data_IF_661432239561
#
_entry.id   IF_661432239561
#
_cell.length_a   1.000
_cell.length_b   1.000
_cell.length_c   1.000
_cell.angle_alpha   90.00
_cell.angle_beta   90.00
_cell.angle_gamma   90.00
#
_symmetry.space_group_name_H-M   'P 1'
#
loop_
_entity.id
_entity.type
_entity.pdbx_description
1 polymer ?
#
# COMPACT_ATOMS: atom_id res chain seq x y z
N UNK A 1 -14.21 39.63 -32.11
CA UNK A 1 -14.03 39.05 -30.44
C UNK A 1 -15.04 38.58 -29.63
N UNK A 2 -14.74 37.13 -30.42
CA UNK A 2 -15.68 36.22 -29.45
C UNK A 2 -15.72 34.73 -29.49
N UNK A 3 -14.37 34.06 -29.82
CA UNK A 3 -13.98 32.51 -30.35
C UNK A 3 -12.55 32.32 -29.22
N UNK A 4 -12.37 32.76 -28.54
CA UNK A 4 -11.25 32.55 -27.93
C UNK A 4 -11.15 32.06 -25.81
N UNK A 5 -12.07 32.24 -25.44
CA UNK A 5 -12.79 32.17 -24.02
C UNK A 5 -13.50 30.43 -24.20
N UNK A 6 -13.92 30.11 -24.92
CA UNK A 6 -14.37 28.65 -25.07
C UNK A 6 -13.65 27.67 -24.46
N UNK A 7 -12.20 27.69 -24.96
CA UNK A 7 -11.52 26.58 -24.98
C UNK A 7 -10.72 26.63 -23.57
N UNK A 8 -10.38 27.80 -22.71
CA UNK A 8 -9.63 27.48 -21.28
C UNK A 8 -10.79 26.85 -20.37
N UNK A 9 -12.21 26.77 -20.34
CA UNK A 9 -13.19 26.13 -19.71
C UNK A 9 -13.24 24.44 -19.80
N UNK A 10 -12.82 24.31 -21.09
CA UNK A 10 -12.95 22.66 -21.10
C UNK A 10 -11.64 21.85 -20.71
N UNK A 11 -10.46 22.48 -20.67
CA UNK A 11 -9.10 21.81 -19.91
C UNK A 11 -9.11 21.91 -18.47
N UNK A 12 -9.75 22.92 -17.81
CA UNK A 12 -10.47 22.59 -16.48
C UNK A 12 -11.32 21.44 -16.02
N UNK A 13 -11.92 20.88 -16.83
CA UNK A 13 -13.36 19.76 -16.18
C UNK A 13 -12.51 18.27 -16.24
N UNK A 14 -11.39 18.62 -16.96
CA UNK A 14 -11.03 16.47 -17.19
C UNK A 14 -9.94 16.94 -16.00
N UNK A 15 -9.25 17.86 -15.25
CA UNK A 15 -8.24 17.81 -13.63
C UNK A 15 -9.39 17.29 -12.48
N UNK A 16 -10.60 17.60 -12.82
CA UNK A 16 -11.26 17.43 -11.60
C UNK A 16 -11.80 15.93 -11.04
N UNK A 17 -11.88 15.02 -12.32
CA UNK A 17 -12.37 14.14 -12.37
C UNK A 17 -11.26 12.74 -11.73
N UNK A 18 -10.00 13.45 -12.02
CA UNK A 18 -8.97 12.53 -11.57
C UNK A 18 -8.66 12.61 -10.12
N UNK A 19 -9.10 13.79 -9.49
CA UNK A 19 -8.69 14.14 -7.60
C UNK A 19 -9.60 12.91 -7.26
N UNK A 20 -11.01 12.82 -7.54
CA UNK A 20 -12.34 12.57 -6.76
C UNK A 20 -11.83 11.01 -6.80
N UNK A 21 -11.44 10.49 -7.85
CA UNK A 21 -10.91 8.59 -7.58
C UNK A 21 -9.67 8.20 -7.19
N UNK A 22 -8.89 9.37 -6.83
CA UNK A 22 -7.80 8.92 -6.33
C UNK A 22 -7.61 9.58 -4.84
N UNK A 23 -8.97 10.26 -4.37
CA UNK A 23 -9.73 10.31 -2.85
C UNK A 23 -10.32 9.20 -2.45
N UNK A 24 -10.91 8.70 -3.48
CA UNK A 24 -11.51 7.19 -2.98
C UNK A 24 -10.98 6.03 -2.89
N UNK A 25 -10.40 5.62 -3.79
CA UNK A 25 -9.18 4.62 -3.55
C UNK A 25 -8.06 5.24 -2.49
N UNK A 26 -7.32 6.05 -2.08
CA UNK A 26 -6.39 6.57 -0.83
C UNK A 26 -7.82 5.90 0.33
N UNK A 27 -8.90 6.81 0.12
CA UNK A 27 -9.58 6.09 1.41
C UNK A 27 -9.84 5.15 1.93
N UNK A 28 -9.76 3.84 0.75
CA UNK A 28 -10.09 2.69 0.88
C UNK A 28 -8.88 2.04 1.85
N UNK A 29 -7.78 2.32 1.34
CA UNK A 29 -6.77 2.42 1.76
C UNK A 29 -6.02 2.08 2.87
N UNK A 30 -6.37 3.65 3.28
CA UNK A 30 -6.92 4.02 5.13
C UNK A 30 -7.30 3.53 5.30
N UNK A 31 -8.88 3.20 5.14
CA UNK A 31 -9.60 1.97 5.96
C UNK A 31 -9.34 0.86 6.11
N UNK A 32 -8.57 0.38 5.33
CA UNK A 32 -7.95 -0.72 6.07
C UNK A 32 -6.57 -0.50 6.72
N UNK A 33 -5.68 -0.16 6.20
CA UNK A 33 -4.56 0.40 7.12
C UNK A 33 -5.05 0.13 8.33
N UNK A 34 -6.30 1.20 8.62
CA UNK A 34 -6.16 2.04 9.86
C UNK A 34 -6.94 0.74 10.86
N UNK A 35 -7.60 -0.15 10.00
CA UNK A 35 -8.28 -2.10 10.59
C UNK A 35 -6.65 -3.02 10.73
N UNK A 36 -6.22 -3.09 10.14
CA UNK A 36 -4.70 -3.32 10.57
C UNK A 36 -4.07 -2.97 11.84
N UNK A 37 -4.18 -2.01 11.90
CA UNK A 37 -3.54 -1.06 13.28
C UNK A 37 -4.03 -0.79 14.48
N UNK A 38 -5.65 -1.10 14.30
CA UNK A 38 -6.40 -1.20 15.44
C UNK A 38 -6.52 -2.76 15.85
N UNK A 39 -6.26 -3.74 14.74
CA UNK A 39 -6.04 -5.21 15.25
C UNK A 39 -4.71 -5.50 15.38
N UNK A 40 -3.73 -4.89 15.58
CA UNK A 40 -2.22 -4.85 16.01
C UNK A 40 -1.24 -5.28 15.09
N UNK A 41 -1.62 -5.77 13.39
CA UNK A 41 -1.06 -6.27 12.49
C UNK A 41 -0.09 -5.00 12.04
N UNK A 42 0.58 -4.81 12.57
CA UNK A 42 1.81 -3.64 12.68
C UNK A 42 2.05 -3.54 11.04
N UNK A 43 3.13 -4.69 11.12
CA UNK A 43 3.86 -4.62 9.51
C UNK A 43 2.51 -4.68 8.44
N UNK A 44 1.51 -5.13 8.35
CA UNK A 44 0.62 -5.24 7.33
C UNK A 44 -0.08 -3.40 7.38
N UNK A 45 -0.32 -3.19 8.25
CA UNK A 45 -0.56 -1.53 8.36
C UNK A 45 -0.02 -0.59 7.89
N UNK A 46 1.93 -0.99 7.94
CA UNK A 46 2.74 0.28 7.63
C UNK A 46 2.57 -0.36 6.15
N UNK A 47 2.58 -1.14 6.19
CA UNK A 47 2.75 -1.40 4.01
C UNK A 47 1.33 -0.89 3.62
N UNK A 48 0.68 -0.98 3.84
CA UNK A 48 -0.87 -0.26 3.84
C UNK A 48 -0.63 1.75 3.65
N UNK A 49 -0.04 1.71 4.95
CA UNK A 49 0.17 3.18 5.09
C UNK A 49 1.54 3.56 3.95
N UNK A 50 1.92 2.95 3.63
CA UNK A 50 3.44 3.31 2.36
C UNK A 50 2.61 3.59 1.11
N UNK A 51 1.70 2.79 1.05
CA UNK A 51 0.78 2.80 -0.41
C UNK A 51 0.38 4.61 -0.60
N UNK A 52 -0.54 5.04 0.95
CA UNK A 52 -1.09 6.19 1.14
C UNK A 52 -0.03 7.34 1.07
N UNK A 53 0.79 7.24 1.48
CA UNK A 53 2.34 8.04 1.76
C UNK A 53 2.77 8.52 0.61
N UNK A 54 3.18 7.34 -0.12
CA UNK A 54 3.95 7.77 -1.95
C UNK A 54 3.10 8.53 -2.72
N UNK A 55 1.80 8.49 -2.41
CA UNK A 55 0.50 8.82 -3.65
C UNK A 55 0.44 10.16 -2.34
N UNK A 56 0.15 10.60 -1.09
CA UNK A 56 -0.28 11.61 -0.74
C UNK A 56 0.63 12.20 0.96
N UNK A 57 1.47 12.50 1.13
CA UNK A 57 2.08 12.58 2.41
C UNK A 57 1.08 13.27 3.14
N UNK A 58 0.34 14.27 2.97
CA UNK A 58 -0.44 14.72 3.90
C UNK A 58 -1.83 14.06 3.49
N UNK A 59 -1.98 12.95 3.35
CA UNK A 59 -3.67 12.14 3.28
C UNK A 59 -4.09 11.79 5.10
N UNK A 60 -4.82 12.74 5.76
CA UNK A 60 -5.13 12.85 6.85
C UNK A 60 -4.26 12.03 7.95
N UNK A 61 -4.23 11.40 8.52
CA UNK A 61 -3.45 11.18 9.83
C UNK A 61 -2.13 9.97 9.61
N UNK A 62 -2.02 9.63 8.28
CA UNK A 62 -1.53 8.34 7.94
C UNK A 62 -0.05 8.56 8.21
N UNK A 63 0.98 9.68 8.11
CA UNK A 63 1.98 9.61 8.98
C UNK A 63 1.91 9.39 10.23
N UNK A 64 0.95 9.95 10.99
CA UNK A 64 1.22 9.67 12.35
C UNK A 64 0.60 8.17 12.78
N UNK A 65 -0.80 7.27 12.03
CA UNK A 65 -0.68 6.10 12.12
C UNK A 65 0.51 5.29 11.86
N UNK A 66 0.96 5.37 10.67
CA UNK A 66 2.18 4.51 10.54
C UNK A 66 3.23 4.68 11.33
N UNK A 67 3.64 5.86 11.95
CA UNK A 67 4.43 5.97 12.84
C UNK A 67 3.62 5.40 14.38
N UNK A 68 2.40 5.34 14.70
CA UNK A 68 1.66 4.66 15.83
C UNK A 68 1.93 3.18 15.74
N UNK A 69 1.99 2.88 14.39
CA UNK A 69 2.52 0.93 14.26
C UNK A 69 4.06 0.89 14.07
N UNK A 70 4.68 1.39 13.64
CA UNK A 70 6.19 1.67 13.72
C UNK A 70 6.58 1.13 15.59
N UNK A 71 5.94 2.21 15.94
CA UNK A 71 6.18 2.65 17.74
C UNK A 71 5.75 1.35 18.33
N UNK A 72 4.99 0.49 18.23
CA UNK A 72 4.94 -0.87 18.40
C UNK A 72 5.55 -1.77 18.27
N UNK A 73 6.45 -1.70 17.03
CA UNK A 73 7.15 -2.62 16.78
C UNK A 73 8.81 -1.97 16.93
N UNK A 74 8.82 -1.62 18.23
CA UNK A 74 10.45 -0.57 18.34
C UNK A 74 10.80 0.12 17.03
N UNK A 75 10.69 0.70 16.63
CA UNK A 75 10.91 0.87 15.04
C UNK A 75 11.23 2.50 15.16
N UNK A 76 12.05 2.91 16.38
CA UNK A 76 11.87 4.41 16.71
C UNK A 76 12.72 5.55 15.93
N UNK A 77 13.67 5.06 14.95
CA UNK A 77 14.32 5.84 13.68
C UNK A 77 12.98 5.99 12.61
N UNK A 78 12.16 4.80 12.31
CA UNK A 78 11.07 5.61 11.72
C UNK A 78 10.19 6.20 12.40
N UNK A 79 9.58 5.89 13.61
CA UNK A 79 8.91 6.83 14.03
C UNK A 79 8.91 8.14 14.03
N UNK A 80 10.28 8.46 14.50
CA UNK A 80 10.92 9.88 13.97
C UNK A 80 10.63 10.45 12.85
N UNK A 81 10.98 10.05 11.90
CA UNK A 81 10.85 9.82 10.16
C UNK A 81 9.29 10.41 10.18
N UNK A 82 8.88 9.47 10.51
CA UNK A 82 7.12 9.86 10.44
C UNK A 82 6.73 10.66 11.04
N UNK A 83 7.24 11.27 11.84
CA UNK A 83 6.14 12.07 12.73
C UNK A 83 6.67 13.50 12.13
N UNK A 84 8.17 13.71 11.89
CA UNK A 84 8.52 14.89 11.23
C UNK A 84 8.29 15.55 10.04
N UNK A 85 8.05 14.48 9.66
CA UNK A 85 6.91 14.42 8.19
C UNK A 85 5.54 15.05 7.94
N UNK A 86 4.95 14.35 9.08
CA UNK A 86 3.81 14.54 10.09
C UNK A 86 3.83 16.28 10.19
N UNK A 87 4.68 16.58 11.04
CA UNK A 87 4.55 18.25 11.89
C UNK A 87 4.87 19.02 10.37
N UNK A 88 5.64 18.64 9.14
CA UNK A 88 6.12 19.28 7.92
C UNK A 88 4.50 19.70 7.31
N UNK A 89 4.04 18.68 6.85
CA UNK A 89 2.69 18.41 6.31
C UNK A 89 1.38 18.53 6.75
N UNK A 90 0.98 18.38 7.96
CA UNK A 90 -0.25 18.47 8.49
C UNK A 90 -0.14 19.38 9.31
N UNK A 91 1.11 19.52 10.49
CA UNK A 91 1.06 20.47 11.60
C UNK A 91 1.61 19.32 12.89
N UNK A 92 2.06 19.78 14.25
CA UNK A 92 1.43 19.52 15.15
C UNK A 92 0.51 18.91 16.03
N UNK A 93 0.26 17.64 16.19
CA UNK A 93 -1.19 17.52 17.02
C UNK A 93 -0.52 16.57 18.69
N UNK A 94 -1.36 16.76 19.80
CA UNK A 94 -1.20 16.23 20.92
C UNK A 94 -0.64 15.35 20.92
N UNK A 95 -1.03 14.33 20.40
CA UNK A 95 -1.23 12.95 20.07
C UNK A 95 0.39 12.64 19.73
N UNK A 96 0.77 13.24 18.26
CA UNK A 96 1.96 13.26 17.55
C UNK A 96 3.00 13.70 18.20
N UNK A 97 2.89 14.99 19.07
CA UNK A 97 4.34 15.50 19.71
C UNK A 97 4.65 14.47 20.85
N UNK A 98 3.37 13.78 21.73
CA UNK A 98 3.94 12.91 22.91
C UNK A 98 4.13 11.63 22.23
N UNK A 99 4.10 10.87 21.32
CA UNK A 99 4.78 9.91 20.62
C UNK A 99 5.68 9.86 19.80
N UNK A 100 6.44 11.57 19.40
CA UNK A 100 7.75 11.63 19.47
C UNK A 100 8.44 11.64 20.24
N UNK A 101 8.24 12.40 21.14
CA UNK A 101 8.62 12.57 22.91
C UNK A 101 8.91 11.05 23.11
N UNK A 102 7.96 10.30 23.58
CA UNK A 102 7.50 8.75 23.97
C UNK A 102 8.96 7.77 22.91
N UNK A 103 8.79 7.82 21.30
CA UNK A 103 9.90 8.00 21.06
C UNK A 103 11.31 7.71 21.12
N UNK A 104 11.61 9.18 21.37
CA UNK A 104 13.12 9.60 21.73
C UNK A 104 13.45 9.67 22.81
N UNK A 105 12.68 8.81 23.88
CA UNK A 105 12.82 8.84 25.50
C UNK A 105 13.09 6.63 25.19
N UNK A 106 12.17 6.13 24.50
CA UNK A 106 12.81 4.50 24.22
C UNK A 106 13.63 4.40 23.47
N UNK A 107 14.30 5.65 22.35
CA UNK A 107 15.42 5.62 21.76
C UNK A 107 16.87 5.90 22.45
N UNK A 108 16.52 6.31 23.99
CA UNK A 108 17.70 7.02 24.95
C UNK A 108 18.28 8.43 24.18
N UNK A 109 17.32 9.30 23.15
CA UNK A 109 17.67 10.50 22.65
C UNK A 109 17.29 11.52 23.89
N UNK A 110 18.70 12.32 23.89
CA UNK A 110 18.81 13.72 24.46
C UNK A 110 17.54 14.29 24.47
N UNK A 111 17.20 14.87 23.14
CA UNK A 111 16.07 15.42 22.67
C UNK A 111 14.94 15.16 23.58
N UNK A 112 14.15 14.12 23.90
CA UNK A 112 13.34 13.67 24.83
C UNK A 112 12.94 14.85 25.87
N UNK A 113 13.72 15.45 26.76
CA UNK A 113 12.97 16.19 27.81
C UNK A 113 12.52 17.80 27.23
N UNK A 114 13.28 18.07 26.06
CA UNK A 114 12.61 19.51 25.65
C UNK A 114 11.57 19.19 24.68
N UNK A 115 11.25 17.75 23.97
CA UNK A 115 10.18 17.54 23.26
C UNK A 115 8.89 17.22 24.45
N UNK A 116 9.38 16.61 25.53
CA UNK A 116 7.87 16.73 26.71
C UNK A 116 7.48 17.71 26.93
N UNK A 117 8.54 18.52 27.31
CA UNK A 117 8.31 20.28 27.71
C UNK A 117 7.19 20.71 26.90
N UNK A 118 7.76 21.02 25.48
CA UNK A 118 7.21 21.25 24.61
C UNK A 118 5.43 21.29 24.21
N UNK A 119 5.48 19.76 24.35
CA UNK A 119 4.09 19.20 24.59
C UNK A 119 3.62 19.39 25.77
N UNK A 120 3.93 19.66 27.34
CA UNK A 120 3.19 20.30 28.08
C UNK A 120 2.75 21.68 28.09
N UNK A 121 3.94 22.15 27.66
CA UNK A 121 3.19 23.76 27.32
C UNK A 121 2.22 23.87 26.20
N UNK A 122 1.96 23.12 24.83
CA UNK A 122 1.29 23.16 23.81
C UNK A 122 -0.28 22.82 24.36
N UNK A 123 0.12 21.54 24.94
CA UNK A 123 -1.05 20.53 25.70
C UNK A 123 -0.84 20.43 26.99
N UNK A 124 -1.57 21.47 27.93
CA UNK A 124 -1.87 22.03 29.38
C UNK A 124 -2.00 21.18 29.83
N UNK A 125 -3.13 20.23 29.60
CA UNK A 125 -4.30 19.57 29.73
C UNK A 125 -4.09 18.39 29.73
N UNK A 126 -3.28 17.89 29.22
CA UNK A 126 -3.01 16.18 28.82
C UNK A 126 -2.10 15.69 30.03
N UNK A 127 -2.58 14.53 30.24
CA UNK A 127 -2.61 13.29 31.40
C UNK A 127 -1.14 13.36 31.86
N UNK A 128 -0.53 12.77 30.24
CA UNK A 128 0.95 12.44 30.42
C UNK A 128 1.86 13.78 29.88
N UNK A 129 1.73 14.48 29.57
CA UNK A 129 1.84 15.67 29.36
C UNK A 129 2.61 16.65 30.73
N UNK A 130 1.77 16.60 31.90
CA UNK A 130 1.83 16.68 33.06
C UNK A 130 2.54 15.77 34.04
N UNK A 131 2.28 14.83 33.62
CA UNK A 131 3.56 13.94 34.64
C UNK A 131 5.00 14.25 34.05
N UNK A 132 5.27 14.48 33.01
CA UNK A 132 6.49 14.58 32.37
C UNK A 132 7.00 16.20 33.04
N UNK A 133 6.29 17.13 32.87
CA UNK A 133 6.32 18.53 33.82
C UNK A 133 6.87 18.14 35.36
N UNK A 134 5.80 17.29 35.85
CA UNK A 134 6.48 17.72 36.91
C UNK A 134 7.23 16.57 37.42
N UNK A 135 7.52 15.39 37.14
CA UNK A 135 8.21 14.55 36.77
C UNK A 135 10.14 15.46 37.03
N UNK A 136 10.31 16.35 35.91
CA UNK A 136 11.44 17.38 35.37
C UNK A 136 11.56 18.28 36.95
N UNK A 137 10.09 19.11 37.19
CA UNK A 137 10.78 20.16 38.07
C UNK A 137 11.03 19.40 39.69
N UNK A 138 10.59 17.64 39.86
CA UNK A 138 11.09 17.09 40.79
C UNK A 138 12.86 16.68 41.09
N UNK A 139 12.67 16.86 39.31
CA UNK A 139 13.91 16.06 39.40
C UNK A 139 15.44 17.85 39.34
N UNK A 140 14.98 18.35 39.07
CA UNK A 140 15.76 20.09 39.06
C UNK A 140 15.36 20.59 40.07
N UNK A 141 14.90 20.66 41.13
CA UNK A 141 14.52 21.45 41.98
C UNK A 141 13.97 23.02 41.96
N UNK A 142 13.24 23.41 40.40
CA UNK A 142 13.18 24.46 40.30
C UNK A 142 11.58 24.13 39.91
N UNK A 143 10.82 24.68 40.91
CA UNK A 143 9.73 25.25 40.68
C UNK A 143 9.86 26.56 39.59
N UNK A 144 9.36 26.26 38.28
CA UNK A 144 9.26 27.59 37.52
C UNK A 144 7.92 27.77 37.24
N UNK A 145 7.60 28.84 38.58
CA UNK A 145 6.28 29.31 38.04
C UNK A 145 5.85 29.30 36.43
N UNK A 146 4.90 29.40 35.91
CA UNK A 146 4.33 29.60 34.16
C UNK A 146 4.12 31.05 34.03
N UNK A 147 5.49 31.91 33.59
CA UNK A 147 5.16 32.77 33.30
C UNK A 147 4.26 32.50 32.28
N UNK A 148 2.92 33.61 32.60
CA UNK A 148 2.22 33.89 32.03
C UNK A 148 2.13 34.07 30.72
N UNK A 149 2.42 33.71 29.04
CA UNK A 149 2.63 34.54 28.16
C UNK A 149 1.03 34.49 27.61
N UNK A 150 -0.40 35.02 27.87
CA UNK A 150 -0.96 35.19 27.47
C UNK A 150 -0.87 36.12 26.50
N UNK A 151 -0.90 35.49 25.17
CA UNK A 151 -1.25 35.64 23.72
C UNK A 151 -0.99 34.51 22.55
N UNK A 152 -1.70 34.54 22.34
CA UNK A 152 -2.23 33.09 21.26
C UNK A 152 -1.45 33.67 20.33
N UNK A 153 -0.28 34.52 19.66
CA UNK A 153 0.98 35.22 19.00
C UNK A 153 2.06 34.64 19.54
N UNK A 154 2.33 34.46 20.55
CA UNK A 154 3.74 34.14 21.57
C UNK A 154 3.50 32.42 21.07
N UNK A 155 2.48 31.73 21.48
CA UNK A 155 2.87 30.20 21.04
C UNK A 155 2.86 30.31 19.74
N UNK A 156 2.32 30.79 19.00
CA UNK A 156 2.40 30.20 17.29
C UNK A 156 3.67 30.70 16.71
N UNK A 157 4.38 31.75 17.63
CA UNK A 157 5.88 32.16 17.18
C UNK A 157 6.48 30.94 17.70
N UNK A 158 6.90 30.61 19.12
CA UNK A 158 7.32 29.59 19.75
C UNK A 158 7.27 28.57 18.82
N UNK A 159 5.66 27.69 18.55
CA UNK A 159 5.59 26.45 17.57
C UNK A 159 6.38 27.06 16.18
N UNK A 160 6.53 27.70 15.50
CA UNK A 160 7.03 28.56 14.09
C UNK A 160 8.54 28.38 14.47
N UNK A 161 9.18 28.83 15.37
CA UNK A 161 11.04 28.80 15.44
C UNK A 161 11.12 27.09 15.81
N UNK A 162 10.21 26.38 16.45
CA UNK A 162 10.16 24.89 16.85
C UNK A 162 10.44 24.37 15.48
N UNK A 163 9.03 24.38 14.29
CA UNK A 163 8.79 24.22 13.34
C UNK A 163 10.69 24.45 11.97
N UNK A 164 11.24 25.79 12.47
CA UNK A 164 12.26 26.05 11.98
C UNK A 164 13.46 25.24 12.08
N UNK A 165 13.78 24.59 13.72
CA UNK A 165 14.74 23.82 14.09
C UNK A 165 14.58 22.24 13.70
N UNK A 166 13.29 22.02 13.51
CA UNK A 166 12.49 20.77 13.35
C UNK A 166 13.33 20.44 11.81
N UNK A 167 13.03 21.67 11.41
CA UNK A 167 13.33 21.00 9.86
C UNK A 167 14.87 21.63 9.50
N UNK A 168 15.84 21.92 10.47
CA UNK A 168 16.99 22.31 10.57
C UNK A 168 17.21 20.96 10.86
N UNK A 169 17.00 20.27 11.90
CA UNK A 169 17.38 18.86 11.78
C UNK A 169 17.16 17.82 10.86
N UNK A 170 15.72 17.84 10.37
CA UNK A 170 15.34 17.11 9.06
C UNK A 170 16.63 16.65 8.14
N UNK A 171 17.26 18.14 7.83
CA UNK A 171 17.72 18.42 6.71
C UNK A 171 19.84 17.81 7.22
N UNK A 172 19.57 17.40 8.10
CA UNK A 172 20.51 16.45 8.88
C UNK A 172 20.20 14.81 8.54
N UNK A 173 18.92 14.50 9.10
CA UNK A 173 18.69 13.28 9.12
C UNK A 173 18.41 13.14 8.08
N UNK A 174 18.15 13.79 6.60
CA UNK A 174 17.17 13.38 5.62
C UNK A 174 18.12 13.50 4.60
N UNK A 175 19.40 13.42 3.97
CA UNK A 175 20.17 14.20 2.65
C UNK A 175 19.61 14.08 1.88
N UNK A 176 19.27 15.02 0.73
CA UNK A 176 18.86 14.89 -0.35
C UNK A 176 19.07 13.76 -1.26
N UNK A 177 17.91 12.51 -1.30
CA UNK A 177 18.24 11.08 -2.19
C UNK A 177 17.82 11.62 -3.63
N UNK A 178 18.78 12.72 -4.49
CA UNK A 178 18.95 12.62 -5.43
C UNK A 178 20.13 11.89 -6.23
N UNK A 179 20.83 11.26 -5.45
CA UNK A 179 21.43 10.10 -5.82
C UNK A 179 21.67 8.40 -5.56
N UNK A 180 21.07 8.05 -6.45
CA UNK A 180 20.74 6.77 -6.54
C UNK A 180 20.19 6.27 -7.96
N UNK A 181 20.67 7.00 -8.75
CA UNK A 181 20.79 6.48 -9.98
C UNK A 181 22.28 5.91 -10.54
N UNK A 182 22.70 4.94 -10.76
CA UNK A 182 23.95 4.50 -11.61
C UNK A 182 24.65 4.01 -10.41
N UNK A 183 24.98 3.18 -10.32
CA UNK A 183 25.98 1.62 -10.44
C UNK A 183 25.86 0.44 -9.61
N UNK A 184 26.08 -0.51 -10.61
CA UNK A 184 27.15 -1.74 -10.17
C UNK A 184 26.66 -3.02 -11.07
N UNK A 185 26.70 -2.40 -12.63
CA UNK A 185 27.43 -4.13 -13.04
C UNK A 185 28.97 -3.03 -13.18
N UNK A 186 30.05 -4.26 -12.84
CA UNK A 186 29.92 -5.19 -13.00
C UNK A 186 31.67 -5.82 -12.15
N UNK A 187 32.01 -6.83 -11.71
CA UNK A 187 33.39 -7.49 -12.09
C UNK A 187 32.92 -9.03 -11.79
N UNK A 188 34.14 -9.13 -13.14
CA UNK A 188 34.13 -10.70 -13.33
C UNK A 188 35.70 -11.49 -12.98
N UNK A 189 35.25 -12.93 -12.78
CA UNK A 189 36.57 -13.87 -12.92
C UNK A 189 36.40 -14.89 -12.30
N UNK A 190 36.32 -16.40 -12.39
CA UNK A 190 36.52 -17.28 -13.67
C UNK A 190 36.45 -18.70 -13.55
N UNK A 191 37.33 -19.16 -14.40
CA UNK A 191 36.92 -20.62 -15.02
C UNK A 191 35.79 -21.31 -15.86
N UNK A 192 36.01 -21.40 -17.19
CA UNK A 192 36.21 -22.23 -17.49
C UNK A 192 36.42 -24.05 -17.65
N UNK A 193 35.98 -24.58 -18.60
CA UNK A 193 35.49 -25.94 -19.40
C UNK A 193 34.95 -26.35 -20.22
N UNK A 194 35.81 -26.58 -21.66
CA UNK A 194 34.97 -26.75 -22.66
C UNK A 194 35.24 -28.20 -22.97
N UNK A 195 34.57 -28.46 -23.04
CA UNK A 195 34.84 -30.28 -24.02
C UNK A 195 33.40 -30.68 -24.72
N UNK A 196 33.50 -30.41 -26.20
CA UNK A 196 33.65 -30.89 -27.31
C UNK A 196 32.64 -32.11 -28.08
N UNK A 197 32.74 -32.01 -28.89
CA UNK A 197 31.45 -32.75 -29.88
C UNK A 197 32.13 -34.39 -29.76
N UNK A 198 30.72 -35.39 -30.34
CA UNK A 198 31.38 -35.58 -31.65
C UNK A 198 29.98 -35.62 -32.93
N UNK A 199 30.50 -35.75 -34.01
CA UNK A 199 30.13 -36.01 -35.72
C UNK A 199 29.69 -37.22 -35.52
N UNK A 200 28.34 -37.04 -36.31
CA UNK A 200 28.94 -38.68 -37.47
C UNK A 200 27.78 -38.43 -38.47
N UNK A 201 28.31 -37.96 -39.68
CA UNK A 201 27.68 -38.05 -40.88
C UNK A 201 27.42 -39.39 -41.48
N UNK A 202 25.74 -39.14 -42.09
CA UNK A 202 25.83 -40.21 -43.50
C UNK A 202 24.94 -39.82 -44.06
N UNK A 203 25.25 -39.50 -45.41
CA UNK A 203 24.65 -39.35 -46.88
C UNK A 203 23.57 -40.21 -47.30
N UNK A 204 22.14 -39.81 -47.64
CA UNK A 204 21.78 -39.95 -48.43
C UNK A 204 20.97 -39.20 -49.67
N UNK A 205 20.96 -38.95 -51.07
CA UNK A 205 19.63 -38.14 -51.54
C UNK A 205 18.35 -38.92 -52.05
N UNK A 206 17.56 -37.92 -52.04
CA UNK A 206 16.58 -37.70 -54.02
C UNK A 206 15.47 -36.68 -53.59
N UNK A 207 15.47 -36.35 -54.43
CA UNK A 207 14.41 -35.17 -55.42
C UNK A 207 12.97 -35.62 -55.02
N UNK A 208 12.25 -34.71 -55.16
CA UNK A 208 10.80 -34.63 -55.80
C UNK A 208 9.63 -33.95 -55.25
N UNK A 209 9.44 -33.28 -55.87
CA UNK A 209 7.60 -32.45 -56.25
C UNK A 209 6.94 -31.85 -55.03
N UNK A 210 6.87 -30.64 -54.93
CA UNK A 210 5.88 -29.82 -54.51
C UNK A 210 4.26 -30.49 -54.71
N UNK A 211 3.25 -30.80 -54.18
CA UNK A 211 1.88 -30.41 -54.40
C UNK A 211 1.26 -29.88 -52.86
N UNK A 212 0.55 -28.75 -53.32
CA UNK A 212 -0.62 -28.28 -52.59
C UNK A 212 -1.25 -29.04 -51.35
N UNK A 213 -1.26 -28.91 -50.21
CA UNK A 213 -2.38 -30.02 -49.42
C UNK A 213 -3.23 -28.41 -48.74
N UNK A 214 -4.34 -28.05 -48.54
CA UNK A 214 -5.23 -27.13 -48.11
C UNK A 214 -5.60 -27.27 -46.76
N UNK A 215 -5.31 -26.31 -45.95
CA UNK A 215 -5.29 -25.91 -44.26
C UNK A 215 -6.80 -26.71 -43.55
N UNK A 216 -5.82 -28.30 -43.13
CA UNK A 216 -7.06 -28.72 -42.66
C UNK A 216 -7.45 -28.06 -41.40
N UNK A 217 -8.33 -27.27 -40.72
CA UNK A 217 -9.00 -26.84 -39.66
C UNK A 217 -8.52 -27.46 -38.47
N UNK A 218 -7.62 -27.18 -37.78
CA UNK A 218 -7.15 -27.57 -36.55
C UNK A 218 -7.79 -27.06 -35.29
N UNK A 219 -9.05 -27.72 -34.92
CA UNK A 219 -9.80 -28.31 -34.06
C UNK A 219 -8.96 -27.93 -32.99
N UNK A 220 -8.66 -27.25 -31.86
CA UNK A 220 -7.68 -26.47 -30.78
C UNK A 220 -8.65 -27.42 -30.06
N UNK A 221 -8.39 -28.79 -29.20
CA UNK A 221 -8.36 -29.54 -28.59
C UNK A 221 -8.69 -28.56 -27.35
N UNK A 222 -9.79 -28.34 -26.55
CA UNK A 222 -9.92 -27.84 -25.65
C UNK A 222 -9.65 -28.21 -24.12
N UNK A 223 -8.61 -28.67 -23.66
CA UNK A 223 -8.18 -29.46 -22.58
C UNK A 223 -8.54 -29.01 -21.24
N UNK A 224 -9.67 -28.57 -20.76
CA UNK A 224 -10.10 -28.50 -19.07
C UNK A 224 -8.93 -27.84 -18.66
N UNK A 225 -8.79 -26.61 -17.91
CA UNK A 225 -7.08 -26.20 -17.47
C UNK A 225 -7.56 -25.94 -16.12
N UNK A 226 -7.07 -26.70 -15.31
CA UNK A 226 -7.79 -27.58 -14.59
C UNK A 226 -6.22 -26.82 -13.09
N UNK A 227 -6.12 -25.68 -13.03
CA UNK A 227 -4.63 -24.79 -12.55
C UNK A 227 -5.08 -23.92 -11.53
N UNK A 228 -4.35 -23.76 -10.31
CA UNK A 228 -5.02 -23.32 -9.15
C UNK A 228 -3.90 -22.08 -9.42
N UNK A 229 -4.62 -21.31 -9.40
CA UNK A 229 -3.47 -19.65 -8.56
C UNK A 229 -4.14 -19.28 -7.28
N UNK A 230 -3.41 -19.49 -6.37
CA UNK A 230 -3.48 -19.08 -5.13
C UNK A 230 -2.50 -17.32 -4.69
N UNK A 231 -3.68 -16.63 -3.80
CA UNK A 231 -3.23 -14.90 -3.97
C UNK A 231 -3.40 -15.01 -2.71
N UNK A 232 -2.45 -14.97 -1.57
CA UNK A 232 -2.87 -14.51 -0.17
C UNK A 232 -2.71 -12.87 -0.28
N UNK A 233 -4.32 -12.62 0.25
CA UNK A 233 -4.41 -10.72 0.26
C UNK A 233 -3.81 -10.32 1.53
N UNK A 234 -4.62 -10.86 2.66
CA UNK A 234 -4.41 -10.59 4.15
C UNK A 234 -4.14 -12.18 4.70
N UNK A 235 -3.96 -11.74 6.48
CA UNK A 235 -4.68 -12.97 6.76
C UNK A 235 -5.78 -13.94 6.65
N UNK A 236 -6.62 -12.92 6.82
CA UNK A 236 -8.40 -13.14 6.88
C UNK A 236 -8.73 -13.42 5.69
N UNK A 237 -8.22 -13.45 4.68
CA UNK A 237 -8.46 -13.21 2.92
C UNK A 237 -7.48 -13.98 2.17
N UNK A 238 -7.86 -15.14 1.51
CA UNK A 238 -7.30 -15.75 0.52
C UNK A 238 -8.06 -15.85 -0.78
N UNK A 239 -7.11 -15.50 -1.63
CA UNK A 239 -8.35 -16.12 -2.93
C UNK A 239 -7.95 -17.11 -3.55
N UNK A 240 -8.71 -17.77 -4.09
CA UNK A 240 -8.03 -18.82 -5.46
C UNK A 240 -8.60 -18.56 -6.62
N UNK A 241 -7.60 -18.78 -7.69
CA UNK A 241 -8.42 -18.53 -8.96
C UNK A 241 -8.16 -19.87 -9.76
N UNK A 242 -9.26 -20.76 -10.27
CA UNK A 242 -9.48 -22.09 -10.84
C UNK A 242 -10.21 -22.39 -12.00
N UNK A 243 -10.38 -23.28 -13.00
CA UNK A 243 -11.11 -23.25 -14.03
C UNK A 243 -10.97 -22.16 -15.21
N UNK A 244 -9.18 -22.82 -15.79
CA UNK A 244 -9.05 -21.68 -17.20
C UNK A 244 -8.62 -20.37 -16.75
N UNK A 245 -8.51 -19.56 -15.50
CA UNK A 245 -7.58 -18.56 -14.94
C UNK A 245 -6.61 -18.97 -14.00
N UNK A 246 -6.83 -20.18 -13.40
CA UNK A 246 -5.62 -20.42 -12.77
C UNK A 246 -4.22 -19.91 -13.57
N UNK A 247 -4.44 -20.51 -14.43
CA UNK A 247 -2.49 -20.40 -15.33
C UNK A 247 -2.23 -19.34 -15.86
N UNK A 248 -3.36 -18.20 -15.59
CA UNK A 248 -3.18 -16.53 -16.12
C UNK A 248 -2.66 -16.19 -15.55
N UNK A 249 -1.80 -15.30 -15.84
CA UNK A 249 -1.18 -13.74 -15.23
C UNK A 249 -2.39 -13.21 -15.00
N UNK A 250 -2.16 -12.41 -13.90
CA UNK A 250 -2.71 -11.05 -13.24
C UNK A 250 -2.23 -9.89 -13.56
N UNK A 251 -2.19 -9.10 -14.20
CA UNK A 251 -1.38 -7.48 -14.16
C UNK A 251 -2.41 -6.71 -13.23
N UNK A 252 -3.35 -6.48 -12.94
CA UNK A 252 -3.92 -5.76 -11.71
C UNK A 252 -4.81 -6.61 -10.89
N UNK A 253 -4.67 -6.12 -9.74
CA UNK A 253 -5.53 -6.74 -8.65
C UNK A 253 -6.10 -5.56 -8.23
N UNK A 254 -7.34 -5.70 -7.48
CA UNK A 254 -7.81 -4.58 -6.82
C UNK A 254 -7.61 -4.42 -5.40
N UNK A 255 -7.50 -3.64 -4.59
CA UNK A 255 -7.31 -3.23 -3.27
C UNK A 255 -8.70 -4.07 -2.19
N UNK A 256 -8.50 -5.11 -1.65
CA UNK A 256 -9.51 -6.05 -1.07
C UNK A 256 -9.17 -5.64 0.88
N UNK A 257 -10.53 -5.49 1.23
CA UNK A 257 -10.69 -5.61 2.66
C UNK A 257 -12.01 -6.43 2.63
N UNK A 258 -12.00 -7.29 3.47
CA UNK A 258 -13.38 -7.87 3.95
C UNK A 258 -13.15 -8.38 5.50
N UNK A 259 -13.77 -7.97 5.93
CA UNK A 259 -14.21 -7.95 7.37
C UNK A 259 -15.77 -9.00 7.78
N UNK A 260 -15.22 -10.28 8.93
CA UNK A 260 -16.29 -11.29 9.06
C UNK A 260 -15.77 -11.72 10.01
N UNK A 261 -16.94 -12.04 10.82
CA UNK A 261 -17.02 -12.93 12.17
C UNK A 261 -16.76 -14.40 11.54
N UNK A 262 -17.30 -14.28 10.33
CA UNK A 262 -17.75 -16.22 10.10
C UNK A 262 -16.95 -16.58 9.32
N UNK A 263 -16.10 -17.44 9.55
CA UNK A 263 -15.22 -18.76 7.88
C UNK A 263 -15.95 -19.07 7.26
N UNK A 264 -14.96 -18.77 6.22
CA UNK A 264 -16.03 -19.44 4.69
C UNK A 264 -15.69 -19.25 3.02
N UNK A 265 -16.80 -19.62 2.69
CA UNK A 265 -16.43 -19.41 0.95
C UNK A 265 -17.33 -18.65 0.15
N UNK A 266 -16.93 -17.58 -0.25
CA UNK A 266 -17.75 -16.88 -1.16
C UNK A 266 -17.41 -17.56 -2.50
N UNK A 267 -17.62 -17.66 -3.54
CA UNK A 267 -16.87 -18.71 -5.29
C UNK A 267 -17.83 -17.36 -6.25
N UNK A 268 -17.14 -16.92 -7.02
CA UNK A 268 -17.62 -16.12 -8.20
C UNK A 268 -17.31 -16.67 -9.12
N UNK A 269 -17.65 -16.75 -10.16
CA UNK A 269 -17.65 -17.43 -11.28
C UNK A 269 -18.27 -15.79 -12.43
N UNK A 270 -16.36 -16.10 -13.06
CA UNK A 270 -16.08 -14.70 -13.93
C UNK A 270 -15.63 -15.00 -15.70
N UNK A 271 -16.19 -14.03 -16.54
CA UNK A 271 -15.47 -14.11 -17.29
C UNK A 271 -14.70 -13.21 -18.10
N UNK A 272 -13.72 -13.50 -18.74
CA UNK A 272 -12.85 -12.73 -19.26
C UNK A 272 -12.23 -12.33 -20.69
N UNK A 273 -12.78 -11.49 -20.92
CA UNK A 273 -12.08 -11.12 -22.40
C UNK A 273 -11.25 -11.28 -23.05
N UNK A 274 -10.85 -10.97 -24.41
CA UNK A 274 -9.57 -11.46 -25.14
C UNK A 274 -8.34 -10.35 -24.50
N UNK A 275 -9.24 -9.20 -24.21
CA UNK A 275 -8.00 -7.95 -23.48
C UNK A 275 -7.46 -8.27 -22.01
N UNK A 276 -8.29 -9.45 -21.47
CA UNK A 276 -8.06 -9.57 -20.10
C UNK A 276 -8.91 -8.75 -19.20
N UNK A 277 -9.51 -8.37 -19.41
CA UNK A 277 -10.84 -7.30 -18.75
C UNK A 277 -11.94 -7.92 -18.49
N UNK A 278 -11.88 -8.51 -16.84
CA UNK A 278 -13.57 -9.58 -16.59
C UNK A 278 -14.97 -8.43 -17.01
N UNK A 279 -15.48 -9.55 -17.55
CA UNK A 279 -16.56 -9.15 -18.03
C UNK A 279 -17.64 -8.86 -17.74
N UNK A 280 -18.25 -10.31 -17.18
CA UNK A 280 -18.95 -10.93 -16.26
C UNK A 280 -18.35 -11.54 -14.68
N UNK A 281 -19.24 -11.28 -13.61
CA UNK A 281 -18.72 -11.54 -12.31
C UNK A 281 -20.48 -12.03 -11.44
N UNK A 282 -20.60 -13.35 -11.29
CA UNK A 282 -21.78 -13.90 -11.19
C UNK A 282 -21.19 -14.78 -9.70
N UNK A 283 -22.30 -14.49 -8.62
CA UNK A 283 -21.97 -15.45 -7.25
C UNK A 283 -22.57 -16.63 -7.68
N UNK A 284 -21.71 -17.47 -6.66
CA UNK A 284 -21.81 -19.18 -7.34
C UNK A 284 -22.01 -19.65 -5.99
N UNK A 285 -23.55 -19.51 -5.71
CA UNK A 285 -24.08 -20.82 -4.33
C UNK A 285 -23.39 -21.82 -4.60
N UNK A 286 -23.88 -22.69 -5.36
CA UNK A 286 -23.34 -23.80 -5.02
C UNK A 286 -22.15 -24.58 -4.66
N UNK A 287 -20.69 -23.61 -4.71
CA UNK A 287 -19.44 -23.37 -4.61
C UNK A 287 -19.44 -22.70 -3.47
N UNK A 288 -19.90 -22.22 -2.50
CA UNK A 288 -20.18 -21.12 -1.68
C UNK A 288 -20.47 -22.12 -0.11
N UNK A 289 -19.79 -21.32 1.08
CA UNK A 289 -20.47 -21.68 2.43
C UNK A 289 -20.99 -20.72 2.88
N UNK A 290 -20.52 -18.90 2.70
CA UNK A 290 -21.16 -18.26 2.72
C UNK A 290 -22.12 -17.31 2.06
N UNK A 291 -23.60 -17.06 2.74
CA UNK A 291 -24.47 -16.55 2.31
C UNK A 291 -24.65 -15.35 2.72
N UNK A 292 -24.07 -14.48 3.13
CA UNK A 292 -24.44 -13.53 4.24
C UNK A 292 -24.16 -11.61 2.55
N UNK A 293 -25.40 -11.50 2.56
CA UNK A 293 -25.92 -10.60 1.00
C UNK A 293 -24.18 -9.37 0.60
N UNK A 294 -23.83 -8.85 2.09
CA UNK A 294 -22.69 -7.88 1.92
C UNK A 294 -21.76 -8.18 1.35
N UNK A 295 -21.00 -9.76 1.68
CA UNK A 295 -19.85 -10.04 1.60
C UNK A 295 -20.24 -10.86 -0.13
N UNK A 296 -21.41 -11.52 -0.16
CA UNK A 296 -21.54 -11.72 -1.52
C UNK A 296 -21.15 -10.35 -2.58
N UNK A 297 -21.75 -9.41 -2.35
CA UNK A 297 -21.80 -7.92 -3.07
C UNK A 297 -20.25 -7.40 -3.33
N UNK A 298 -19.82 -7.63 -1.72
CA UNK A 298 -18.23 -7.46 -1.80
C UNK A 298 -17.33 -8.28 -2.96
N UNK A 299 -17.40 -9.34 -2.85
CA UNK A 299 -16.77 -10.04 -3.84
C UNK A 299 -17.10 -10.50 -5.20
N UNK A 300 -18.14 -10.48 -6.01
CA UNK A 300 -19.01 -10.01 -6.90
C UNK A 300 -18.51 -8.65 -8.02
N UNK A 301 -18.29 -7.66 -6.80
CA UNK A 301 -18.21 -6.08 -7.06
C UNK A 301 -16.49 -6.43 -7.42
N UNK A 302 -15.65 -6.81 -6.49
CA UNK A 302 -14.28 -6.92 -6.48
C UNK A 302 -13.77 -7.80 -7.64
N UNK A 303 -14.31 -8.70 -7.93
CA UNK A 303 -14.04 -9.76 -8.91
C UNK A 303 -14.18 -8.74 -10.59
N UNK A 304 -14.78 -7.81 -10.76
CA UNK A 304 -15.25 -7.24 -11.43
C UNK A 304 -13.81 -6.26 -12.40
N UNK A 305 -12.97 -6.23 -10.77
CA UNK A 305 -11.99 -4.88 -10.79
C UNK A 305 -10.40 -5.80 -11.01
N UNK A 306 -10.35 -7.09 -11.42
CA UNK A 306 -9.57 -7.75 -12.15
C UNK A 306 -9.41 -7.58 -13.11
N UNK A 307 -7.62 -7.08 -13.90
CA UNK A 307 -6.84 -7.66 -14.89
C UNK A 307 -6.18 -8.39 -14.85
N UNK A 308 -6.44 -9.46 -16.48
CA UNK A 308 -5.31 -10.69 -16.67
C UNK A 308 -4.58 -10.37 -17.71
N UNK A 309 -3.85 -11.27 -18.01
CA UNK A 309 -3.05 -10.88 -19.19
C UNK A 309 -3.87 -11.08 -20.64
N UNK A 310 -3.41 -10.84 -22.11
CA UNK A 310 -3.83 -10.98 -22.70
C UNK A 310 -4.05 -12.28 -23.38
N UNK A 311 -4.89 -12.47 -24.26
CA UNK A 311 -5.39 -13.89 -24.73
C UNK A 311 -5.53 -14.15 -25.96
N UNK A 312 -5.51 -15.34 -26.76
CA UNK A 312 -5.50 -15.35 -28.38
C UNK A 312 -7.08 -15.86 -28.60
N UNK A 313 -7.77 -16.40 -27.06
CA UNK A 313 -8.94 -16.83 -27.25
C UNK A 313 -9.52 -15.45 -26.47
N UNK A 314 -11.42 -15.06 -27.25
CA UNK A 314 -12.65 -14.41 -27.32
C UNK A 314 -13.03 -14.23 -25.91
N UNK A 315 -13.04 -15.06 -25.07
CA UNK A 315 -13.55 -15.23 -24.06
C UNK A 315 -13.09 -16.67 -23.63
N UNK A 316 -13.03 -16.18 -22.07
CA UNK A 316 -12.54 -17.62 -21.32
C UNK A 316 -12.92 -17.08 -19.60
N UNK A 317 -13.86 -18.38 -19.22
CA UNK A 317 -14.62 -18.51 -17.75
C UNK A 317 -13.88 -18.89 -17.03
N UNK A 318 -14.14 -18.54 -15.93
CA UNK A 318 -13.69 -19.55 -14.47
C UNK A 318 -13.91 -18.93 -13.41
N UNK A 319 -13.14 -19.41 -12.25
CA UNK A 319 -13.94 -18.89 -10.95
C UNK A 319 -12.90 -18.26 -9.96
N UNK A 320 -12.89 -17.34 -9.13
CA UNK A 320 -12.34 -16.83 -8.08
C UNK A 320 -13.03 -17.43 -6.76
N UNK A 321 -12.47 -17.67 -6.27
CA UNK A 321 -12.83 -18.55 -4.41
C UNK A 321 -12.57 -17.23 -3.46
N UNK A 322 -13.08 -16.91 -2.93
CA UNK A 322 -12.89 -15.81 -1.73
C UNK A 322 -12.43 -16.66 -0.13
N UNK A 323 -11.49 -16.96 -0.05
CA UNK A 323 -11.19 -17.98 1.00
C UNK A 323 -11.34 -16.65 2.43
N UNK A 324 -12.30 -16.98 3.39
CA UNK A 324 -12.44 -15.57 4.23
C UNK A 324 -12.39 -15.86 5.82
N UNK A 325 -10.85 -15.87 6.24
CA UNK A 325 -11.04 -16.47 7.58
C UNK A 325 -12.07 -15.89 8.85
N UNK A 326 -12.94 -15.91 8.99
CA UNK A 326 -13.47 -15.13 10.37
C UNK A 326 -13.06 -15.00 11.50
N UNK A 327 -12.76 -14.27 12.37
CA UNK A 327 -12.37 -14.10 13.66
C UNK A 327 -13.61 -13.45 14.99
N UNK A 328 -13.64 -14.86 15.54
CA UNK A 328 -14.67 -14.84 16.47
C UNK A 328 -14.33 -14.14 17.56
#
# INVERSE_FOLDING_TARGET
>A
MQKLTFSIIFLFIAGFTFGQNLDEELGFIYVKADYLLETDRYEEAIAEFNKIINQDPAYKDALYKRAKAKYALAAYKGVKKDLLLSFEHIGMTQESILLFGEAQEASGDAGAPNTMEIASRLYPDNRKAKKYKKKKEQETGAEEEPKETDTEGGLKEEVKKLEEKISSILDDLLPDDEKSKEENESDNQGETGKAQEPESENENDSEGDMAEDKPKENKKINIPDNSVNEIYIDEDLTLEIRNGLGSRTILQQPNILILSETSGKVAVNVCVNRNGKVVSAEYDGPNSTINTQSLISLAVRKSKEFWFEKSDVKEMCGSIIFIISGRA
#
